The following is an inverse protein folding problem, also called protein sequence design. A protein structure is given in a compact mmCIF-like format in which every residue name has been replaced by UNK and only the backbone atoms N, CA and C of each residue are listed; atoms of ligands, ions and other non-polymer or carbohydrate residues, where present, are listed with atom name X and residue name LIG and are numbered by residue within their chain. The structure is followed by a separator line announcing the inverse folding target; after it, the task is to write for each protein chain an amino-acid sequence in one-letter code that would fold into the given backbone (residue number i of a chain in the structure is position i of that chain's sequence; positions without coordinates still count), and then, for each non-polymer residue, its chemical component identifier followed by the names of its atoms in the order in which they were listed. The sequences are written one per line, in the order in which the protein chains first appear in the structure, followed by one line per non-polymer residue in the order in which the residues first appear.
data_IF_351005698902
#
_entry.id   IF_351005698902
#
_cell.length_a   1.000
_cell.length_b   1.000
_cell.length_c   1.000
_cell.angle_alpha   90.00
_cell.angle_beta   90.00
_cell.angle_gamma   90.00
#
_symmetry.space_group_name_H-M   'P 1'
#
loop_
_entity.id
_entity.type
_entity.pdbx_description
1 polymer ?
#
# COMPACT_ATOMS: atom_id res chain seq x y z
N UNK A 1 -5.31 -0.55 -2.14
CA UNK A 1 -6.14 0.47 -3.15
C UNK A 1 -6.01 0.67 -4.44
N UNK A 2 -7.25 0.26 -5.53
CA UNK A 2 -7.00 0.26 -6.70
C UNK A 2 -6.49 1.46 -7.42
N UNK A 3 -5.40 0.71 -8.44
CA UNK A 3 -4.39 1.47 -8.81
C UNK A 3 -5.07 2.17 -9.97
N UNK A 4 -5.05 3.75 -10.43
CA UNK A 4 -6.02 4.15 -11.60
C UNK A 4 -5.23 3.63 -12.92
N UNK A 5 -3.79 3.44 -12.74
CA UNK A 5 -3.55 2.98 -13.98
C UNK A 5 -2.96 1.82 -14.26
N UNK A 6 -4.00 1.00 -13.53
CA UNK A 6 -3.66 -0.71 -13.61
C UNK A 6 -2.99 -1.81 -13.07
N UNK A 7 -2.62 -2.81 -13.27
CA UNK A 7 -1.47 -3.11 -12.78
C UNK A 7 -1.19 -4.42 -13.42
N UNK A 8 0.15 -4.96 -13.14
CA UNK A 8 1.05 -5.77 -14.71
C UNK A 8 1.66 -6.83 -13.36
N UNK A 9 1.59 -8.01 -13.75
CA UNK A 9 2.25 -9.27 -13.04
C UNK A 9 4.36 -8.98 -12.99
N UNK A 10 4.71 -8.86 -12.39
CA UNK A 10 6.15 -9.27 -12.18
C UNK A 10 6.91 -9.94 -11.40
N UNK A 11 8.12 -10.23 -11.03
CA UNK A 11 8.63 -11.01 -10.15
C UNK A 11 8.65 -9.62 -8.95
N UNK A 12 8.62 -10.78 -7.61
CA UNK A 12 9.45 -10.46 -6.52
C UNK A 12 10.68 -10.02 -5.98
N UNK A 13 11.24 -10.97 -6.23
CA UNK A 13 12.95 -11.15 -6.47
C UNK A 13 13.35 -11.05 -8.05
N UNK A 14 13.62 -9.63 -8.19
CA UNK A 14 14.15 -9.54 -9.61
C UNK A 14 14.93 -10.44 -10.47
N UNK A 15 14.56 -10.35 -11.68
CA UNK A 15 15.66 -11.81 -12.79
C UNK A 15 17.16 -11.57 -12.76
N UNK A 16 17.10 -9.64 -12.15
CA UNK A 16 18.38 -9.22 -12.21
C UNK A 16 19.80 -9.89 -11.27
N UNK A 17 18.89 -9.89 -10.09
CA UNK A 17 19.20 -10.41 -8.88
C UNK A 17 19.21 -11.90 -8.78
N UNK A 18 18.08 -12.69 -9.03
CA UNK A 18 17.65 -13.66 -9.17
C UNK A 18 16.75 -14.83 -10.25
N UNK A 19 18.00 -15.08 -11.39
CA UNK A 19 17.86 -15.20 -12.55
C UNK A 19 17.21 -17.13 -12.12
N UNK A 20 17.55 -17.77 -11.34
CA UNK A 20 17.04 -19.21 -10.90
C UNK A 20 15.54 -19.17 -10.72
N UNK A 21 15.28 -17.87 -10.10
CA UNK A 21 13.72 -17.69 -9.81
C UNK A 21 12.53 -16.76 -10.89
N UNK A 22 13.58 -16.96 -12.15
CA UNK A 22 12.64 -16.24 -13.43
C UNK A 22 11.26 -16.98 -13.43
N UNK A 23 11.19 -18.24 -13.43
CA UNK A 23 9.74 -19.55 -14.03
C UNK A 23 9.15 -19.49 -12.39
N UNK A 24 9.44 -19.53 -11.47
CA UNK A 24 9.04 -19.65 -10.02
C UNK A 24 7.54 -19.32 -9.62
N UNK A 25 6.71 -19.52 -9.97
CA UNK A 25 5.51 -19.37 -9.78
C UNK A 25 4.96 -18.43 -8.61
N UNK A 26 5.36 -18.92 -7.31
CA UNK A 26 5.66 -18.31 -6.12
C UNK A 26 6.90 -17.38 -5.93
N UNK A 27 7.47 -16.57 -7.21
CA UNK A 27 7.69 -15.44 -7.18
C UNK A 27 7.10 -14.27 -8.15
N UNK A 28 6.28 -14.87 -8.76
CA UNK A 28 5.20 -13.91 -8.94
C UNK A 28 4.62 -13.14 -8.52
N UNK A 29 4.22 -11.85 -8.59
CA UNK A 29 3.25 -10.56 -8.00
C UNK A 29 2.45 -9.73 -8.88
N UNK A 30 0.98 -9.57 -8.53
CA UNK A 30 0.28 -8.89 -9.36
C UNK A 30 0.42 -7.00 -8.50
N UNK A 31 1.05 -6.53 -9.33
CA UNK A 31 1.46 -5.04 -8.86
C UNK A 31 1.14 -4.22 -9.59
N UNK A 32 1.00 -3.05 -9.05
CA UNK A 32 1.07 -1.35 -9.35
C UNK A 32 2.53 -0.91 -10.59
N UNK A 33 2.28 -0.94 -11.92
CA UNK A 33 3.55 -0.60 -12.46
C UNK A 33 4.38 0.64 -12.04
N UNK A 34 3.43 1.52 -11.54
CA UNK A 34 4.91 2.73 -10.68
C UNK A 34 5.09 2.02 -9.44
N UNK A 35 4.61 1.31 -8.34
CA UNK A 35 5.48 0.45 -7.48
C UNK A 35 6.49 -0.17 -7.75
N UNK A 36 6.09 -1.09 -9.03
CA UNK A 36 7.28 -1.63 -9.19
C UNK A 36 8.41 -1.26 -10.15
N UNK A 37 8.21 -0.34 -10.58
CA UNK A 37 9.00 0.73 -11.17
C UNK A 37 10.12 1.30 -10.27
N UNK A 38 9.11 1.54 -8.71
CA UNK A 38 10.00 2.12 -7.56
C UNK A 38 10.85 0.67 -6.70
N UNK A 39 10.73 -0.19 -6.65
CA UNK A 39 10.84 -1.34 -6.72
C UNK A 39 12.33 -1.33 -7.19
N UNK A 40 12.50 -2.08 -8.62
CA UNK A 40 13.20 -2.43 -9.50
C UNK A 40 13.60 -3.83 -8.87
N UNK A 41 14.95 -3.87 -8.01
CA UNK A 41 15.91 -4.69 -7.91
C UNK A 41 16.05 -4.48 -6.44
N UNK A 42 15.47 -3.73 -6.06
CA UNK A 42 15.01 -3.81 -4.45
C UNK A 42 14.39 -4.68 -3.62
N UNK A 43 14.59 -6.02 -3.67
CA UNK A 43 14.55 -7.25 -3.71
C UNK A 43 14.09 -7.48 -2.25
N UNK A 44 14.36 -8.58 -1.70
CA UNK A 44 14.06 -8.76 -0.41
C UNK A 44 14.36 -7.60 0.71
N UNK A 45 14.34 -6.58 0.58
CA UNK A 45 14.77 -5.30 1.09
C UNK A 45 13.11 -4.76 1.28
N UNK A 46 12.41 -5.01 -0.01
CA UNK A 46 10.97 -4.27 0.45
C UNK A 46 10.15 -5.80 1.12
N UNK A 47 8.96 -5.11 1.51
CA UNK A 47 8.12 -6.16 2.18
C UNK A 47 7.39 -6.95 1.07
N UNK A 48 7.05 -8.62 1.03
CA UNK A 48 6.84 -8.82 -0.23
C UNK A 48 4.89 -8.56 0.58
N UNK A 49 4.36 -8.50 -0.17
CA UNK A 49 2.62 -8.29 -0.12
C UNK A 49 2.23 -9.61 0.27
N UNK A 50 2.73 -10.59 0.01
CA UNK A 50 2.24 -12.35 0.57
C UNK A 50 2.89 -12.20 2.19
N UNK A 51 3.92 -11.59 3.11
CA UNK A 51 3.84 -11.53 4.32
C UNK A 51 2.98 -10.13 4.76
N UNK A 52 2.52 -9.27 4.16
CA UNK A 52 1.92 -8.15 5.07
C UNK A 52 0.33 -8.21 5.32
N UNK A 53 0.26 -8.44 7.37
CA UNK A 53 -0.68 -8.79 8.07
C UNK A 53 -1.47 -7.67 8.04
N UNK A 54 -2.57 -8.10 8.42
CA UNK A 54 -3.89 -6.78 8.98
C UNK A 54 -3.39 -6.04 9.98
N UNK A 55 -3.80 -4.64 9.35
CA UNK A 55 -3.38 -3.79 10.39
C UNK A 55 -1.88 -3.42 10.66
N UNK A 56 -1.01 -3.93 9.62
CA UNK A 56 0.40 -3.36 10.03
C UNK A 56 0.79 -1.29 9.35
N UNK A 57 -0.28 -1.48 8.55
CA UNK A 57 0.05 0.11 7.97
C UNK A 57 -1.50 0.75 7.98
N UNK A 58 -1.65 1.87 8.00
CA UNK A 58 -2.23 3.22 8.42
C UNK A 58 -2.33 4.23 7.97
N UNK A 59 -3.55 4.36 7.28
CA UNK A 59 -3.46 6.50 6.63
C UNK A 59 -4.10 7.29 7.41
N UNK A 60 -3.39 8.25 7.85
CA UNK A 60 -3.58 9.31 9.08
C UNK A 60 -4.54 10.39 8.09
N UNK A 61 -5.22 10.60 8.47
CA UNK A 61 -6.53 12.10 7.93
C UNK A 61 -5.97 13.14 8.87
N UNK A 62 -6.26 14.43 8.17
CA UNK A 62 -6.68 14.49 6.75
C UNK A 62 -4.91 14.57 5.38
N UNK A 63 -3.91 14.09 5.85
CA UNK A 63 -2.88 14.11 5.05
C UNK A 63 -2.72 12.82 4.21
N UNK A 64 -3.35 11.97 4.16
CA UNK A 64 -3.29 11.02 3.81
C UNK A 64 -2.32 10.21 3.46
N UNK A 65 -0.99 10.36 4.25
CA UNK A 65 0.15 10.09 4.57
C UNK A 65 0.09 8.30 5.12
N UNK A 66 1.02 7.39 4.83
CA UNK A 66 1.10 5.76 5.30
C UNK A 66 1.67 6.02 6.48
N UNK A 67 1.54 5.39 7.81
CA UNK A 67 2.23 5.10 8.69
C UNK A 67 2.18 3.17 8.95
N UNK A 68 3.39 2.75 9.51
CA UNK A 68 3.19 1.48 10.19
C UNK A 68 2.76 1.70 11.86
N UNK A 69 2.00 0.62 12.29
CA UNK A 69 1.46 0.50 13.30
C UNK A 69 2.47 -0.15 14.16
N UNK A 70 1.75 -0.07 15.85
CA UNK A 70 2.58 -1.37 16.58
C UNK A 70 2.22 -3.02 16.91
N UNK A 71 1.15 -3.13 15.37
CA UNK A 71 1.23 -4.61 15.23
C UNK A 71 2.01 -5.27 14.26
N UNK A 72 2.39 -4.62 13.52
CA UNK A 72 3.96 -5.09 13.16
C UNK A 72 5.15 -5.52 13.98
N UNK A 73 4.94 -7.04 13.63
CA UNK A 73 6.22 -7.85 14.33
C UNK A 73 8.07 -6.73 14.40
N UNK A 74 8.35 -7.13 15.57
CA UNK A 74 9.44 -6.46 15.32
C UNK A 74 10.44 -6.67 14.82
N UNK A 75 10.87 -8.08 14.02
CA UNK A 75 11.44 -8.64 13.10
C UNK A 75 11.05 -8.18 11.80
N UNK A 76 9.95 -7.32 11.48
CA UNK A 76 9.48 -6.79 10.29
C UNK A 76 9.67 -5.50 10.03
N UNK A 77 9.31 -5.00 11.08
CA UNK A 77 9.83 -3.40 11.70
C UNK A 77 10.44 -2.40 10.51
N UNK A 78 11.57 -2.99 10.85
CA UNK A 78 12.65 -1.99 9.77
C UNK A 78 12.29 -2.55 8.35
N UNK A 79 11.98 -3.41 7.89
CA UNK A 79 11.26 -3.61 6.13
C UNK A 79 10.39 -2.82 5.92
N UNK A 80 9.51 -3.10 7.21
CA UNK A 80 8.46 -2.23 6.46
C UNK A 80 8.53 -0.48 6.68
N UNK A 81 9.58 -0.06 7.28
CA UNK A 81 9.91 1.56 7.33
C UNK A 81 10.62 1.50 5.97
N UNK A 82 11.25 0.67 5.72
CA UNK A 82 12.12 0.68 4.31
C UNK A 82 11.04 0.40 3.05
N UNK A 83 10.34 -0.28 2.92
CA UNK A 83 9.10 -0.56 2.08
C UNK A 83 8.59 0.97 2.01
N UNK A 84 7.92 1.50 2.99
CA UNK A 84 7.38 2.78 2.74
C UNK A 84 7.96 3.99 2.14
N UNK A 85 9.34 4.16 2.12
CA UNK A 85 10.38 4.83 1.82
C UNK A 85 10.60 4.56 0.48
N UNK A 86 10.75 3.05 0.20
CA UNK A 86 11.54 3.05 -0.95
C UNK A 86 10.37 3.03 -2.04
N UNK A 87 9.54 2.71 -1.94
CA UNK A 87 7.90 2.83 -2.75
C UNK A 87 7.25 3.98 -2.56
N UNK A 88 8.04 4.46 -1.93
CA UNK A 88 7.28 6.14 -1.38
C UNK A 88 5.59 5.84 -1.22
N UNK A 89 5.65 4.72 -0.55
CA UNK A 89 3.91 4.79 -0.05
C UNK A 89 3.02 5.16 0.84
N UNK A 90 4.32 5.96 1.51
CA UNK A 90 3.99 6.87 2.86
C UNK A 90 3.56 8.37 2.50
N UNK A 91 4.41 9.00 1.32
CA UNK A 91 4.40 10.36 1.10
C UNK A 91 4.58 10.65 -0.62
N UNK A 92 4.93 9.71 -1.26
CA UNK A 92 5.02 9.70 -2.64
C UNK A 92 4.04 10.75 -2.95
N UNK A 93 4.14 11.78 -3.88
CA UNK A 93 3.15 12.91 -4.29
C UNK A 93 1.58 12.22 -5.37
N UNK A 94 2.09 11.17 -5.93
CA UNK A 94 1.39 10.68 -7.09
C UNK A 94 0.53 9.59 -6.00
N UNK A 95 1.05 9.02 -4.87
CA UNK A 95 0.30 7.90 -4.75
C UNK A 95 -0.79 9.03 -3.49
N UNK A 96 -0.50 9.87 -2.89
CA UNK A 96 -1.45 11.08 -2.36
C UNK A 96 -2.00 11.15 -2.87
N UNK A 97 -2.22 11.99 -3.97
CA UNK A 97 -3.04 12.71 -5.28
C UNK A 97 -4.25 11.02 -5.79
N UNK A 98 -3.74 9.80 -5.48
CA UNK A 98 -5.01 9.61 -6.23
C UNK A 98 -5.20 8.41 -4.30
N UNK A 99 -4.66 9.01 -3.64
CA UNK A 99 -5.43 8.63 -2.27
C UNK A 99 -6.62 9.88 -1.91
N UNK A 100 -6.25 10.95 -2.51
CA UNK A 100 -7.15 12.03 -2.42
C UNK A 100 -8.26 12.49 -3.16
N UNK A 101 -8.17 12.14 -4.79
CA UNK A 101 -9.11 11.75 -5.24
C UNK A 101 -10.23 10.62 -4.55
N UNK A 102 -9.81 9.46 -3.99
CA UNK A 102 -10.72 8.60 -3.51
C UNK A 102 -11.30 9.15 -2.24
N UNK A 103 -10.53 10.08 -1.29
CA UNK A 103 -11.38 10.35 0.05
C UNK A 103 -12.30 11.72 -0.77
N UNK A 104 -11.94 12.78 -1.54
CA UNK A 104 -12.84 13.79 -1.77
C UNK A 104 -13.86 13.26 -2.35
N UNK A 105 -14.04 12.42 -2.96
CA UNK A 105 -14.95 11.27 -3.89
C UNK A 105 -16.27 11.39 -2.50
N UNK A 106 -15.82 10.76 -1.47
CA UNK A 106 -15.98 10.32 -0.31
C UNK A 106 -17.14 11.38 1.00
N UNK A 107 -15.99 12.52 0.81
CA UNK A 107 -16.54 13.82 1.15
C UNK A 107 -17.36 14.52 0.38
N UNK A 108 -17.38 14.28 -0.76
CA UNK A 108 -18.46 14.88 -1.47
C UNK A 108 -20.12 14.14 -1.56
N UNK A 109 -20.04 12.61 -0.93
CA UNK A 109 -20.92 12.30 -0.77
C UNK A 109 -21.23 11.36 -2.34
N UNK A 110 -20.38 11.84 -2.91
CA UNK A 110 -20.38 10.69 -4.30
C UNK A 110 -20.10 9.14 -4.16
N UNK A 111 -19.26 8.99 -3.25
CA UNK A 111 -18.52 7.63 -2.83
C UNK A 111 -18.94 7.04 -1.32
N UNK A 112 -19.76 6.22 -1.44
CA UNK A 112 -20.38 5.64 -0.02
C UNK A 112 -19.29 4.85 0.61
N UNK A 113 -18.99 4.78 2.03
CA UNK A 113 -18.13 3.93 3.05
C UNK A 113 -17.72 2.79 2.35
N UNK A 114 -19.53 1.59 1.71
CA UNK A 114 -18.45 0.64 1.42
C UNK A 114 -18.21 0.52 -0.12
N UNK A 115 -18.53 1.62 -0.78
CA UNK A 115 -17.78 2.22 -2.03
C UNK A 115 -16.32 2.45 -1.45
N UNK A 116 -15.89 3.14 -0.92
CA UNK A 116 -14.29 3.37 -0.28
C UNK A 116 -13.81 2.44 0.12
N UNK A 117 -14.00 1.22 0.82
CA UNK A 117 -13.70 0.30 1.19
C UNK A 117 -12.84 -0.40 0.26
N UNK A 118 -13.87 -0.93 -1.37
CA UNK A 118 -13.71 -1.32 -2.27
C UNK A 118 -12.22 -1.25 -3.01
N UNK A 119 -12.35 0.39 -3.17
CA UNK A 119 -11.50 0.65 -3.71
C UNK A 119 -10.15 1.40 -3.21
N UNK A 120 -10.15 1.46 -1.88
CA UNK A 120 -9.35 2.15 -1.17
C UNK A 120 -9.65 1.58 0.39
N UNK A 121 -9.31 0.47 0.50
CA UNK A 121 -9.53 0.02 2.24
C UNK A 121 -9.20 0.58 3.14
N UNK A 122 -7.58 0.96 3.37
CA UNK A 122 -7.15 1.55 4.13
C UNK A 122 -7.45 3.06 4.48
N UNK A 123 -7.94 3.81 3.35
CA UNK A 123 -8.65 5.26 3.83
C UNK A 123 -10.00 5.01 4.65
N UNK A 124 -10.91 3.73 3.99
CA UNK A 124 -11.98 3.87 4.66
C UNK A 124 -11.65 3.43 6.24
N UNK A 125 -10.77 2.66 6.70
CA UNK A 125 -10.61 1.88 7.89
C UNK A 125 -10.31 2.83 8.58
N UNK A 126 -9.73 4.31 8.06
CA UNK A 126 -9.39 5.48 8.68
C UNK A 126 -10.73 6.15 8.69
N UNK A 127 -11.32 6.32 8.01
CA UNK A 127 -12.15 7.15 7.98
C UNK A 127 -13.10 6.23 9.38
N UNK A 128 -13.42 5.16 9.24
CA UNK A 128 -14.34 4.34 10.19
C UNK A 128 -13.65 5.13 11.72
N UNK A 129 -11.99 4.81 11.64
CA UNK A 129 -11.69 5.25 13.02
C UNK A 129 -11.57 6.33 13.21
N UNK A 130 -12.12 7.50 12.36
CA UNK A 130 -12.60 8.83 12.99
C UNK A 130 -13.69 9.14 13.57
N UNK A 131 -14.44 8.31 12.34
CA UNK A 131 -16.42 8.65 13.01
C UNK A 131 -16.25 7.83 14.63
N UNK A 132 -15.95 6.61 14.96
CA UNK A 132 -15.82 6.15 15.78
C UNK A 132 -15.23 6.82 17.14
N UNK A 133 -14.14 7.97 17.11
CA UNK A 133 -13.30 9.00 18.04
C UNK A 133 -14.96 10.13 18.08
N UNK A 134 -15.39 10.46 17.04
CA UNK A 134 -16.10 11.57 16.85
C UNK A 134 -17.69 11.37 17.83
N UNK A 135 -17.60 9.92 17.67
CA UNK A 135 -18.75 9.15 18.26
C UNK A 135 -19.02 9.00 19.44
N UNK A 136 -17.88 9.12 20.70
CA UNK A 136 -17.75 8.86 21.47
C UNK A 136 -17.47 10.36 22.56
#
# INVERSE_FOLDING_TARGET
MLDPTGGTVDHYLSYKNHPDKAYDWENYRFASGTLNSSKKNADDTVLDPYEVGAGWFEVILPSLQMKITDIVPAAHRAKAQHTLKRLKLRDGERIIRWRQSWYDMYLAGELPLSGLRRVAPLIADAVEKKLAEEAN
#
